data_IF_858692483847
#
_entry.id   IF_858692483847
#
_cell.length_a   1.000
_cell.length_b   1.000
_cell.length_c   1.000
_cell.angle_alpha   90.00
_cell.angle_beta   90.00
_cell.angle_gamma   90.00
#
_symmetry.space_group_name_H-M   'P 1'
#
loop_
_entity.id
_entity.type
_entity.pdbx_description
1 polymer ?
#
# COMPACT_ATOMS: atom_id res chain seq x y z
N UNK A 1 -27.02 23.55 41.45
CA UNK A 1 -26.28 24.06 42.17
C UNK A 1 -25.62 22.69 43.16
N UNK A 2 -24.35 22.44 42.89
CA UNK A 2 -22.86 22.01 43.25
C UNK A 2 -21.75 21.90 42.91
N UNK A 3 -21.09 22.59 43.37
CA UNK A 3 -19.76 23.47 42.60
C UNK A 3 -19.01 21.95 43.08
N UNK A 4 -17.77 21.58 42.54
CA UNK A 4 -16.76 21.31 42.95
C UNK A 4 -15.72 21.02 42.10
N UNK A 5 -14.38 22.27 42.78
CA UNK A 5 -13.15 22.81 42.19
C UNK A 5 -12.34 21.62 41.91
N UNK A 6 -11.07 21.54 41.40
CA UNK A 6 -9.79 20.59 41.65
C UNK A 6 -9.20 20.16 40.50
N UNK A 7 -8.32 20.68 40.00
CA UNK A 7 -7.11 20.03 38.69
C UNK A 7 -6.49 19.19 38.97
N UNK A 8 -6.11 18.39 37.85
CA UNK A 8 -4.89 18.20 37.40
C UNK A 8 -4.77 16.87 36.46
N UNK A 9 -3.64 17.26 35.25
CA UNK A 9 -3.12 16.97 34.23
C UNK A 9 -2.94 15.23 34.25
N UNK A 10 -2.99 14.88 32.94
CA UNK A 10 -2.40 13.34 32.56
C UNK A 10 -3.25 12.12 32.49
N UNK A 11 -3.11 11.20 31.64
CA UNK A 11 -2.81 10.83 30.27
C UNK A 11 -3.50 10.32 29.22
N UNK A 12 -3.24 9.80 28.18
CA UNK A 12 -4.40 9.17 27.50
C UNK A 12 -5.10 7.71 27.45
N UNK A 13 -6.34 7.87 26.84
CA UNK A 13 -7.14 6.74 27.17
C UNK A 13 -6.29 5.62 26.43
N UNK A 14 -6.29 4.43 26.47
CA UNK A 14 -6.19 3.05 25.90
C UNK A 14 -7.68 2.51 25.86
N UNK A 15 -7.85 2.55 24.65
CA UNK A 15 -9.29 1.79 24.39
C UNK A 15 -9.00 0.32 24.17
N UNK A 16 -8.97 -0.67 25.40
CA UNK A 16 -9.19 -1.62 24.94
C UNK A 16 -11.02 -2.18 24.58
N UNK A 17 -11.33 -2.39 23.87
CA UNK A 17 -12.83 -3.18 23.71
C UNK A 17 -12.99 -4.73 25.06
N UNK A 18 -14.10 -4.31 25.97
CA UNK A 18 -14.32 -5.45 26.75
C UNK A 18 -15.70 -6.06 26.00
N UNK A 19 -15.11 -7.30 25.61
CA UNK A 19 -16.77 -8.71 25.15
C UNK A 19 -17.28 -9.15 26.40
N UNK A 20 -18.46 -8.57 26.62
CA UNK A 20 -19.57 -9.53 27.20
C UNK A 20 -21.26 -8.41 27.02
N UNK A 21 -22.04 -9.21 27.00
CA UNK A 21 -22.59 -10.68 27.22
C UNK A 21 -23.61 -11.26 26.02
N UNK A 22 -23.56 -12.26 25.59
CA UNK A 22 -24.96 -12.72 25.04
C UNK A 22 -25.87 -13.79 25.97
N UNK A 23 -27.35 -13.26 25.95
CA UNK A 23 -28.04 -13.95 26.98
C UNK A 23 -28.70 -15.17 26.06
N UNK A 24 -28.44 -16.07 26.88
CA UNK A 24 -28.84 -17.38 26.84
C UNK A 24 -30.95 -17.35 26.70
N UNK A 25 -31.05 -18.03 25.99
CA UNK A 25 -32.27 -19.00 25.79
C UNK A 25 -32.30 -20.06 25.89
N UNK A 26 -32.45 -21.27 26.99
CA UNK A 26 -32.62 -22.65 27.16
C UNK A 26 -34.16 -23.04 26.35
N UNK A 27 -33.73 -24.48 25.72
CA UNK A 27 -34.35 -25.14 25.71
C UNK A 27 -33.50 -26.61 26.03
N UNK A 28 -34.41 -27.50 26.40
CA UNK A 28 -33.52 -29.21 27.32
C UNK A 28 -33.36 -29.87 25.66
N UNK A 29 -32.12 -31.04 26.35
CA UNK A 29 -32.01 -32.29 26.47
C UNK A 29 -32.31 -33.46 25.11
N UNK A 30 -31.45 -34.18 25.30
CA UNK A 30 -30.46 -34.88 25.65
C UNK A 30 -29.43 -36.02 25.26
N UNK A 31 -27.96 -36.19 25.77
CA UNK A 31 -27.39 -37.62 25.72
C UNK A 31 -26.47 -37.18 24.43
N UNK A 32 -24.79 -37.45 24.47
CA UNK A 32 -24.10 -38.79 24.59
C UNK A 32 -22.78 -38.02 24.99
N UNK A 33 -21.86 -39.27 25.05
CA UNK A 33 -21.22 -39.28 26.04
C UNK A 33 -19.29 -39.18 25.30
N UNK A 34 -18.83 -38.36 26.21
CA UNK A 34 -17.18 -38.60 26.18
C UNK A 34 -16.56 -40.00 25.21
N UNK A 35 -15.75 -38.96 24.00
CA UNK A 35 -14.44 -39.55 23.35
C UNK A 35 -13.14 -38.79 23.09
N UNK A 36 -12.26 -39.55 23.83
CA UNK A 36 -10.99 -38.74 23.99
C UNK A 36 -10.49 -39.06 22.54
N UNK A 37 -10.04 -38.35 20.96
CA UNK A 37 -9.33 -39.54 20.08
C UNK A 37 -8.14 -38.04 19.53
N UNK A 38 -7.07 -37.96 20.68
CA UNK A 38 -5.80 -37.27 19.57
C UNK A 38 -5.42 -38.11 18.57
N UNK A 39 -5.53 -37.27 17.39
CA UNK A 39 -4.85 -37.57 16.13
C UNK A 39 -3.80 -36.79 16.29
N UNK A 40 -2.65 -38.25 16.17
CA UNK A 40 -1.22 -37.84 15.83
C UNK A 40 -1.15 -37.73 14.18
N UNK A 41 -0.39 -36.98 13.87
CA UNK A 41 -0.24 -37.02 12.06
C UNK A 41 1.25 -37.79 12.24
N UNK A 42 0.73 -38.87 11.63
CA UNK A 42 1.79 -39.63 10.79
C UNK A 42 3.15 -39.58 10.08
N UNK A 43 4.17 -39.56 10.66
CA UNK A 43 5.63 -38.98 9.37
C UNK A 43 5.78 -40.46 8.92
N UNK A 44 5.87 -39.77 7.13
CA UNK A 44 6.53 -41.44 6.82
C UNK A 44 7.73 -40.88 6.09
N UNK A 45 8.93 -41.98 6.73
CA UNK A 45 10.24 -41.90 6.53
C UNK A 45 10.02 -42.87 5.58
N UNK A 46 10.55 -42.36 4.02
CA UNK A 46 11.22 -44.09 3.16
C UNK A 46 13.07 -43.23 3.21
N UNK A 47 13.61 -43.94 3.38
CA UNK A 47 15.08 -44.20 2.78
C UNK A 47 14.83 -45.42 2.31
N UNK A 48 15.47 -45.45 1.02
CA UNK A 48 17.04 -45.46 0.40
C UNK A 48 16.93 -45.93 -0.86
N UNK A 49 17.91 -45.44 -1.82
CA UNK A 49 18.94 -45.47 -2.81
C UNK A 49 18.56 -45.49 -4.01
N UNK A 50 18.94 -44.51 -4.99
CA UNK A 50 19.14 -44.54 -6.40
C UNK A 50 19.90 -43.20 -6.26
N UNK A 51 21.43 -43.64 -6.96
CA UNK A 51 22.69 -42.43 -6.82
C UNK A 51 22.58 -42.55 -8.50
N UNK A 52 22.56 -41.27 -8.80
CA UNK A 52 22.42 -40.35 -10.29
C UNK A 52 23.56 -39.59 -10.33
N UNK A 53 24.78 -39.47 -10.79
CA UNK A 53 26.06 -38.65 -10.76
C UNK A 53 25.60 -37.41 -11.60
N UNK A 54 26.06 -36.20 -10.81
CA UNK A 54 25.86 -34.31 -11.53
C UNK A 54 26.46 -34.15 -12.77
N UNK A 55 25.50 -33.80 -13.63
CA UNK A 55 25.37 -33.54 -14.72
C UNK A 55 26.01 -31.86 -14.61
N UNK A 56 27.18 -31.63 -15.39
CA UNK A 56 28.30 -30.52 -14.99
C UNK A 56 27.17 -29.03 -15.35
N UNK A 57 27.40 -28.59 -14.15
CA UNK A 57 26.82 -27.44 -13.96
C UNK A 57 27.84 -26.16 -15.21
N UNK A 58 26.51 -26.15 -15.98
CA UNK A 58 26.92 -23.98 -16.62
C UNK A 58 26.71 -23.41 -15.89
N UNK A 59 27.86 -22.53 -15.08
CA UNK A 59 28.24 -21.31 -14.19
C UNK A 59 26.64 -20.56 -14.56
N UNK A 60 26.03 -20.42 -13.22
CA UNK A 60 25.02 -18.83 -13.28
C UNK A 60 25.75 -17.54 -13.50
N UNK A 61 25.10 -16.87 -14.87
CA UNK A 61 26.06 -15.58 -15.17
C UNK A 61 25.47 -14.84 -13.91
N UNK A 62 26.20 -13.82 -13.31
CA UNK A 62 26.18 -12.94 -12.28
C UNK A 62 24.92 -12.37 -11.87
N UNK A 63 23.94 -13.42 -10.89
CA UNK A 63 23.12 -12.41 -10.33
C UNK A 63 24.01 -11.16 -9.60
N UNK A 64 23.62 -9.88 -10.25
CA UNK A 64 23.68 -8.63 -9.45
C UNK A 64 22.86 -9.04 -8.07
N UNK A 65 23.46 -9.33 -6.81
CA UNK A 65 22.77 -9.10 -5.51
C UNK A 65 21.79 -7.87 -5.39
N UNK A 66 21.15 -7.01 -6.13
CA UNK A 66 20.73 -5.95 -5.38
C UNK A 66 19.63 -6.28 -4.29
N UNK A 67 20.50 -6.47 -3.69
CA UNK A 67 19.31 -6.32 -1.82
C UNK A 67 18.99 -5.10 -2.10
N UNK A 68 17.35 -4.62 -1.75
CA UNK A 68 16.52 -3.62 -1.58
C UNK A 68 17.39 -3.89 0.01
N UNK A 69 17.76 -3.06 0.55
CA UNK A 69 18.21 -2.72 1.97
C UNK A 69 17.09 -2.12 2.55
N UNK A 70 16.42 -3.16 3.36
CA UNK A 70 15.20 -2.58 4.08
C UNK A 70 15.34 -1.91 5.39
N UNK A 71 16.56 -0.76 5.06
CA UNK A 71 17.04 0.49 5.76
C UNK A 71 17.21 1.50 5.20
N UNK A 72 16.50 2.77 6.16
CA UNK A 72 16.13 4.21 5.99
C UNK A 72 17.22 4.87 5.31
N UNK A 73 17.54 5.73 4.34
CA UNK A 73 18.13 6.44 4.27
C UNK A 73 19.19 7.29 5.42
N UNK A 74 20.29 7.92 5.81
CA UNK A 74 20.54 8.69 6.65
C UNK A 74 20.77 10.37 5.83
N UNK A 75 20.56 11.10 4.47
CA UNK A 75 20.60 12.08 3.85
C UNK A 75 19.01 12.47 3.24
N UNK A 76 19.01 13.79 3.48
CA UNK A 76 17.90 13.95 2.58
C UNK A 76 18.11 14.03 0.86
N UNK A 77 17.28 13.70 -0.01
CA UNK A 77 17.70 13.92 -1.25
C UNK A 77 16.98 14.66 -1.69
N UNK A 78 17.95 15.56 -2.66
CA UNK A 78 17.42 16.65 -3.12
C UNK A 78 16.33 16.64 -4.54
N UNK A 79 16.83 15.65 -5.20
CA UNK A 79 16.32 15.17 -6.51
C UNK A 79 15.03 15.28 -5.82
N UNK A 80 14.48 14.50 -5.26
CA UNK A 80 13.05 13.69 -4.91
C UNK A 80 12.16 14.97 -4.22
N UNK A 81 12.98 15.80 -3.54
CA UNK A 81 12.31 17.28 -2.28
C UNK A 81 11.92 18.19 -3.83
N UNK A 82 13.22 18.47 -5.12
CA UNK A 82 12.78 19.13 -5.89
C UNK A 82 11.55 18.84 -6.86
N UNK A 83 11.23 17.15 -7.16
CA UNK A 83 10.77 16.92 -8.04
C UNK A 83 9.18 16.61 -7.02
N UNK A 84 9.31 16.79 -5.77
CA UNK A 84 7.87 17.56 -4.97
C UNK A 84 7.14 18.71 -4.83
N UNK A 85 8.47 20.07 -5.46
CA UNK A 85 7.96 20.98 -5.36
C UNK A 85 6.72 21.34 -6.73
N UNK A 86 6.84 20.69 -7.79
CA UNK A 86 5.87 20.51 -8.62
C UNK A 86 4.41 19.70 -8.21
N UNK A 87 4.08 19.33 -7.39
CA UNK A 87 2.90 18.82 -6.79
C UNK A 87 2.27 20.09 -5.99
N UNK A 88 1.00 20.02 -6.20
CA UNK A 88 0.22 20.68 -5.53
C UNK A 88 -0.36 19.63 -3.74
N UNK A 89 -1.15 20.61 -2.64
CA UNK A 89 -1.54 20.37 -1.97
C UNK A 89 -0.23 19.82 -0.85
N UNK A 90 0.59 19.89 -0.93
CA UNK A 90 1.71 19.39 -0.21
C UNK A 90 1.93 19.89 1.08
N UNK A 91 2.32 18.76 2.27
CA UNK A 91 2.55 19.80 3.50
C UNK A 91 3.64 19.83 3.91
N UNK A 92 4.59 20.88 3.61
CA UNK A 92 5.54 20.82 3.10
C UNK A 92 6.30 21.06 4.62
N UNK A 93 7.20 20.88 5.44
CA UNK A 93 7.76 20.66 6.41
C UNK A 93 9.42 19.51 6.73
N UNK A 94 9.89 20.04 7.79
CA UNK A 94 10.75 18.73 7.91
C UNK A 94 11.15 17.29 8.04
N UNK A 95 9.91 16.54 8.33
CA UNK A 95 9.33 15.20 8.53
C UNK A 95 9.13 15.08 7.39
N UNK A 96 8.64 16.00 6.55
CA UNK A 96 8.03 15.45 4.93
C UNK A 96 8.78 15.36 3.87
N UNK A 97 10.15 16.34 4.54
CA UNK A 97 11.09 16.19 3.52
C UNK A 97 12.28 14.87 3.73
N UNK A 98 12.00 14.57 5.28
CA UNK A 98 12.78 13.39 5.39
C UNK A 98 11.59 11.97 5.10
N UNK A 99 10.51 12.20 5.21
CA UNK A 99 9.63 11.43 4.69
C UNK A 99 9.69 10.61 3.05
N UNK A 100 9.70 11.93 1.93
CA UNK A 100 9.99 11.64 1.04
C UNK A 100 11.38 11.19 0.12
N UNK A 101 12.17 11.77 1.41
CA UNK A 101 13.96 11.29 0.94
C UNK A 101 13.70 9.96 1.32
N UNK A 102 13.03 9.27 2.05
CA UNK A 102 13.21 7.68 2.44
C UNK A 102 13.88 7.94 3.97
N UNK A 103 14.11 8.78 4.51
CA UNK A 103 14.99 8.95 5.94
C UNK A 103 13.36 8.66 6.80
N UNK A 104 13.93 8.07 7.80
CA UNK A 104 13.47 7.56 9.16
C UNK A 104 12.38 8.73 9.67
N UNK A 105 11.09 8.89 9.43
CA UNK A 105 10.61 10.34 10.17
C UNK A 105 9.45 10.03 11.00
N UNK A 106 9.31 11.03 11.97
CA UNK A 106 8.30 10.88 12.71
C UNK A 106 6.71 10.99 11.98
N UNK A 107 5.64 10.32 12.20
CA UNK A 107 4.46 10.53 10.83
C UNK A 107 3.16 11.44 12.19
N UNK A 108 3.61 11.31 13.05
CA UNK A 108 2.87 12.65 14.42
C UNK A 108 3.23 13.47 13.64
N UNK A 109 4.28 14.59 12.93
CA UNK A 109 4.29 15.36 12.73
C UNK A 109 3.46 16.02 12.13
N UNK A 110 3.00 17.58 12.58
CA UNK A 110 1.89 18.07 12.86
C UNK A 110 1.64 18.67 11.39
N UNK A 111 2.59 18.99 10.49
CA UNK A 111 2.18 19.11 8.81
C UNK A 111 1.78 17.62 8.32
N UNK A 112 2.25 16.57 8.75
CA UNK A 112 1.82 15.37 8.36
C UNK A 112 0.77 15.17 8.70
N UNK A 113 0.28 15.68 9.76
CA UNK A 113 -1.49 14.87 10.63
C UNK A 113 -2.09 15.87 9.27
N UNK A 114 -1.71 16.89 9.20
CA UNK A 114 -2.57 18.43 8.80
C UNK A 114 -2.86 17.56 7.29
N UNK A 115 -1.83 17.31 6.52
CA UNK A 115 -1.75 16.82 5.44
C UNK A 115 -2.86 15.76 5.07
N UNK A 116 -2.44 14.45 5.68
CA UNK A 116 -3.70 13.23 5.95
C UNK A 116 -5.06 13.89 6.77
N UNK A 117 -5.40 14.39 7.05
CA UNK A 117 -6.62 15.55 7.74
C UNK A 117 -6.82 15.78 6.25
N UNK A 118 -6.38 16.39 5.75
CA UNK A 118 -6.68 16.90 4.19
C UNK A 118 -7.01 15.88 3.44
N UNK A 119 -6.44 14.96 3.19
CA UNK A 119 -6.52 13.90 2.15
C UNK A 119 -7.89 13.18 2.68
N UNK A 120 -8.21 12.53 3.81
CA UNK A 120 -9.20 12.30 4.66
C UNK A 120 -10.52 12.92 3.90
N UNK A 121 -10.63 14.23 4.27
CA UNK A 121 -11.76 15.21 4.06
C UNK A 121 -12.30 14.60 2.46
N UNK A 122 -11.42 15.18 1.74
CA UNK A 122 -10.94 15.00 0.11
C UNK A 122 -11.75 13.60 -0.36
N UNK A 123 -11.36 12.56 0.20
CA UNK A 123 -11.17 11.04 0.25
C UNK A 123 -12.54 10.74 0.43
N UNK A 124 -13.43 11.32 2.08
CA UNK A 124 -15.05 11.06 2.11
C UNK A 124 -15.50 11.90 1.02
N UNK A 125 -15.36 13.05 0.81
CA UNK A 125 -15.98 13.63 -0.56
C UNK A 125 -16.01 12.79 -2.04
N UNK A 126 -14.95 12.26 -2.23
CA UNK A 126 -14.62 11.24 -3.33
C UNK A 126 -15.69 9.94 -3.49
N UNK A 127 -15.73 9.45 -1.65
CA UNK A 127 -16.26 8.24 -1.74
C UNK A 127 -17.59 8.41 -1.57
N UNK A 128 -18.18 9.58 -1.78
CA UNK A 128 -19.59 9.91 -1.45
C UNK A 128 -20.89 9.28 -1.70
N UNK A 129 -21.99 8.27 -1.13
CA UNK A 129 -22.65 7.59 -2.16
C UNK A 129 -23.47 8.49 -3.05
N UNK A 130 -23.87 7.41 -4.00
CA UNK A 130 -24.43 8.09 -5.52
C UNK A 130 -26.15 9.44 -4.77
N UNK A 131 -26.35 10.35 -5.16
CA UNK A 131 -27.35 10.75 -4.92
C UNK A 131 -28.84 10.62 -5.70
N UNK A 132 -29.65 10.35 -5.70
CA UNK A 132 -30.53 9.90 -6.29
C UNK A 132 -31.22 10.83 -7.31
N UNK A 133 -31.05 12.13 -7.22
CA UNK A 133 -31.31 12.99 -7.61
C UNK A 133 -30.66 14.03 -9.22
N UNK A 134 -29.08 13.38 -8.43
CA UNK A 134 -28.36 14.03 -9.43
C UNK A 134 -27.70 12.93 -10.45
N UNK A 135 -27.80 13.61 -11.72
CA UNK A 135 -27.38 13.01 -13.07
C UNK A 135 -25.95 11.88 -13.14
N UNK A 136 -25.87 11.56 -13.36
CA UNK A 136 -24.90 10.43 -12.90
C UNK A 136 -23.30 11.41 -13.69
N UNK A 137 -23.11 12.01 -14.54
CA UNK A 137 -22.43 12.67 -15.29
C UNK A 137 -21.70 13.83 -14.23
N UNK A 138 -22.60 14.59 -13.53
CA UNK A 138 -22.50 15.34 -12.90
C UNK A 138 -21.42 14.73 -11.53
N UNK A 139 -22.10 13.67 -11.15
CA UNK A 139 -21.34 12.90 -9.99
C UNK A 139 -19.83 12.80 -10.58
N UNK A 140 -19.93 11.93 -11.77
CA UNK A 140 -18.31 11.74 -12.33
C UNK A 140 -17.54 13.09 -12.19
N UNK A 141 -18.11 13.94 -13.29
CA UNK A 141 -17.57 15.53 -13.07
C UNK A 141 -17.22 16.37 -11.38
N UNK A 142 -17.74 16.25 -10.38
CA UNK A 142 -17.74 16.47 -8.94
C UNK A 142 -16.77 15.37 -8.72
N UNK A 143 -16.45 14.05 -9.01
CA UNK A 143 -15.25 13.33 -8.79
C UNK A 143 -13.77 13.61 -9.20
N UNK A 144 -14.09 13.93 -10.55
CA UNK A 144 -12.79 13.93 -11.31
C UNK A 144 -12.36 15.78 -10.93
N UNK A 145 -13.09 16.67 -10.11
CA UNK A 145 -12.79 17.87 -9.22
C UNK A 145 -12.05 17.55 -8.69
N UNK A 146 -12.84 17.09 -7.34
CA UNK A 146 -12.14 15.95 -6.01
C UNK A 146 -10.55 15.13 -6.01
N UNK A 147 -10.72 14.87 -6.96
CA UNK A 147 -9.60 13.96 -7.59
C UNK A 147 -8.42 14.88 -7.67
N UNK A 148 -8.74 15.49 -8.55
CA UNK A 148 -7.73 17.25 -8.98
C UNK A 148 -7.39 18.09 -8.06
N UNK A 149 -8.13 17.83 -6.79
CA UNK A 149 -8.00 18.24 -5.20
C UNK A 149 -7.26 17.43 -4.26
N UNK A 150 -7.41 16.92 -4.78
CA UNK A 150 -6.50 15.25 -3.69
C UNK A 150 -4.87 14.90 -4.00
N UNK A 151 -5.09 14.81 -5.48
CA UNK A 151 -3.57 14.76 -6.09
C UNK A 151 -2.65 15.54 -6.08
N UNK A 152 -1.54 15.85 -6.23
CA UNK A 152 -0.20 16.18 -6.67
C UNK A 152 -0.36 16.93 -7.50
N UNK A 153 -0.66 15.99 -8.89
CA UNK A 153 -0.95 15.80 -10.09
C UNK A 153 -1.90 15.10 -10.98
N UNK A 154 -2.80 15.14 -11.54
CA UNK A 154 -3.38 15.08 -12.50
C UNK A 154 -3.93 15.35 -13.90
N UNK A 155 -3.65 14.09 -14.61
CA UNK A 155 -3.74 14.58 -16.12
C UNK A 155 -5.07 14.49 -16.58
N UNK A 156 -5.24 14.31 -17.86
CA UNK A 156 -6.69 14.51 -18.38
C UNK A 156 -7.48 13.21 -18.39
N UNK A 157 -8.48 13.08 -18.26
CA UNK A 157 -9.64 11.93 -18.64
C UNK A 157 -9.06 10.69 -17.55
N UNK A 158 -8.73 11.26 -16.35
CA UNK A 158 -8.49 10.24 -15.23
C UNK A 158 -10.00 9.81 -14.38
N UNK A 159 -10.11 8.32 -14.61
CA UNK A 159 -11.69 8.06 -13.76
C UNK A 159 -10.77 6.80 -12.27
N UNK A 160 -12.06 6.92 -11.53
CA UNK A 160 -11.41 5.60 -10.56
C UNK A 160 -12.66 5.64 -10.15
N UNK A 161 -13.29 3.98 -9.90
CA UNK A 161 -14.00 4.05 -9.12
C UNK A 161 -14.21 3.85 -7.62
N UNK A 162 -15.21 4.37 -6.89
CA UNK A 162 -15.19 4.39 -5.83
C UNK A 162 -15.35 3.14 -4.77
N UNK A 163 -14.71 3.09 -3.95
CA UNK A 163 -13.76 3.67 -2.93
C UNK A 163 -12.33 3.65 -3.46
N UNK A 164 -11.74 4.94 -3.40
CA UNK A 164 -10.58 5.50 -3.26
C UNK A 164 -9.88 5.25 -1.38
N UNK A 165 -8.62 4.53 -1.52
CA UNK A 165 -8.06 4.85 -0.60
C UNK A 165 -6.34 5.65 -0.59
N UNK A 166 -6.30 7.00 0.38
CA UNK A 166 -4.89 7.19 0.34
C UNK A 166 -4.38 7.80 1.67
N UNK A 167 -2.90 7.99 2.16
CA UNK A 167 -2.74 8.62 2.46
C UNK A 167 -2.65 10.02 3.08
N UNK A 168 -2.28 10.55 2.03
CA UNK A 168 -1.50 12.10 1.56
C UNK A 168 -2.81 12.34 0.20
N UNK A 169 -2.78 11.63 -0.43
CA UNK A 169 -3.16 11.95 -2.14
C UNK A 169 -1.96 12.72 -2.45
N UNK A 170 -1.56 13.94 -2.35
CA UNK A 170 -0.82 14.95 -2.60
C UNK A 170 0.73 14.33 -3.23
N UNK A 171 0.95 13.04 -2.45
CA UNK A 171 2.13 12.63 -3.43
C UNK A 171 1.88 11.28 -4.51
N UNK A 172 1.00 11.59 -4.97
CA UNK A 172 0.27 10.55 -6.00
C UNK A 172 0.21 11.79 -7.69
N UNK A 173 1.06 11.22 -8.17
CA UNK A 173 0.89 12.33 -9.52
C UNK A 173 0.30 10.77 -10.93
N UNK A 174 -0.44 11.38 -11.45
CA UNK A 174 -0.92 10.56 -12.60
C UNK A 174 -1.01 11.57 -13.96
N UNK A 175 -0.67 10.57 -14.62
CA UNK A 175 -1.06 10.72 -15.96
C UNK A 175 -1.98 11.24 -16.87
N UNK A 176 -2.34 11.30 -18.16
CA UNK A 176 -3.71 11.72 -19.05
C UNK A 176 -4.03 9.87 -19.02
N UNK A 177 -5.56 9.71 -19.08
CA UNK A 177 -5.93 8.57 -19.26
C UNK A 177 -5.91 7.44 -18.31
N UNK A 178 -5.46 7.82 -16.68
CA UNK A 178 -5.46 6.89 -16.16
C UNK A 178 -7.13 6.56 -15.75
N UNK A 179 -7.12 4.82 -15.60
CA UNK A 179 -8.25 4.39 -15.43
C UNK A 179 -8.09 3.37 -13.98
N UNK A 180 -8.47 3.65 -12.81
CA UNK A 180 -8.50 2.44 -11.61
C UNK A 180 -10.16 1.93 -11.21
N UNK A 181 -10.55 0.80 -11.13
CA UNK A 181 -11.68 -0.02 -11.17
C UNK A 181 -11.58 -0.12 -9.29
N UNK A 182 -12.63 -0.57 -8.64
CA UNK A 182 -12.94 -0.60 -7.26
C UNK A 182 -11.71 -0.86 -6.25
N UNK A 183 -12.07 -0.32 -5.15
CA UNK A 183 -11.31 -0.47 -3.99
C UNK A 183 -9.40 -0.15 -4.27
N UNK A 184 -9.15 0.59 -5.39
CA UNK A 184 -7.77 1.00 -5.17
C UNK A 184 -7.58 1.54 -4.28
N UNK A 185 -6.30 1.08 -3.32
CA UNK A 185 -5.45 1.59 -2.24
C UNK A 185 -3.72 2.64 -2.54
N UNK A 186 -3.59 3.27 -2.31
CA UNK A 186 -2.36 3.85 -2.18
C UNK A 186 -2.03 4.28 -0.64
N UNK A 187 -0.87 3.69 -0.41
CA UNK A 187 -0.51 4.44 0.79
C UNK A 187 0.63 4.85 0.29
N UNK A 188 0.65 6.28 0.29
CA UNK A 188 1.43 7.59 -0.72
C UNK A 188 1.92 8.10 0.42
N UNK A 189 2.90 7.64 1.32
CA UNK A 189 3.94 8.31 2.14
C UNK A 189 5.65 9.11 1.29
N UNK A 190 5.24 7.94 0.21
CA UNK A 190 6.62 8.30 -0.48
C UNK A 190 5.79 8.93 -2.04
N UNK A 191 6.18 9.33 -2.90
CA UNK A 191 6.03 9.52 -3.99
C UNK A 191 5.36 8.56 -4.93
N UNK A 192 4.50 8.85 -5.40
CA UNK A 192 4.12 7.63 -6.60
C UNK A 192 3.79 8.37 -7.87
N UNK A 193 4.66 8.02 -8.59
CA UNK A 193 4.26 8.41 -10.15
C UNK A 193 3.89 7.27 -11.41
N UNK A 194 2.45 7.50 -11.61
CA UNK A 194 2.16 6.84 -13.03
C UNK A 194 2.20 7.65 -14.34
N UNK A 195 2.22 6.97 -15.29
CA UNK A 195 2.48 7.19 -16.47
C UNK A 195 0.55 7.22 -17.17
N UNK A 196 0.75 7.73 -18.38
CA UNK A 196 -0.38 7.79 -18.97
C UNK A 196 -0.75 6.56 -19.46
N UNK A 197 -2.22 6.34 -19.81
CA UNK A 197 -2.70 5.42 -20.16
C UNK A 197 -2.69 4.23 -19.54
N UNK A 198 -2.54 4.29 -18.33
CA UNK A 198 -2.62 3.09 -17.03
C UNK A 198 -3.88 2.38 -16.80
N UNK A 199 -3.82 1.49 -16.83
CA UNK A 199 -5.22 0.86 -16.21
C UNK A 199 -5.04 -0.16 -14.62
N UNK A 200 -5.78 0.53 -14.09
CA UNK A 200 -5.66 -0.77 -12.70
C UNK A 200 -7.13 -1.01 -12.65
N UNK A 201 -6.52 -2.45 -12.36
CA UNK A 201 -7.71 -3.55 -11.67
C UNK A 201 -8.36 -3.37 -10.55
N UNK A 202 -9.32 -4.24 -9.70
CA UNK A 202 -9.77 -4.03 -8.39
C UNK A 202 -9.11 -4.65 -7.64
N UNK A 203 -9.28 -3.82 -6.30
CA UNK A 203 -7.92 -4.32 -5.08
C UNK A 203 -7.17 -4.44 -5.22
N UNK A 204 -6.19 -3.21 -6.11
CA UNK A 204 -4.70 -3.26 -6.19
C UNK A 204 -4.31 -2.44 -5.34
N UNK A 205 -3.09 -2.56 -4.23
CA UNK A 205 -2.13 -2.01 -3.51
C UNK A 205 -1.07 -1.53 -3.91
N UNK A 206 -0.96 -0.09 -4.23
CA UNK A 206 0.68 0.86 -4.23
C UNK A 206 0.78 1.11 -2.88
N UNK A 207 1.98 0.63 -2.30
CA UNK A 207 2.81 0.76 -0.87
C UNK A 207 4.14 1.19 -1.07
N UNK A 208 4.54 2.26 -0.55
CA UNK A 208 5.53 3.22 -0.50
C UNK A 208 6.38 2.95 0.62
N UNK A 209 5.64 3.15 1.79
CA UNK A 209 5.82 3.10 2.88
C UNK A 209 6.59 1.99 3.52
N UNK A 210 7.58 1.76 4.48
CA UNK A 210 8.40 0.64 4.74
C UNK A 210 8.64 0.97 6.30
N UNK A 211 9.22 -0.92 7.13
CA UNK A 211 9.67 -0.32 8.53
C UNK A 211 10.91 -1.32 8.67
N UNK A 212 11.96 -0.38 9.28
CA UNK A 212 13.07 -1.82 9.62
C UNK A 212 12.42 -2.87 9.89
N UNK A 213 13.41 -3.91 9.50
CA UNK A 213 12.86 -5.05 9.92
C UNK A 213 13.79 -6.03 11.02
N UNK A 214 14.74 -5.19 11.29
CA UNK A 214 15.57 -5.57 12.50
C UNK A 214 14.89 -5.03 13.96
N UNK A 215 14.41 -6.37 15.30
CA UNK A 215 13.41 -6.07 15.75
C UNK A 215 14.10 -4.88 16.80
N UNK A 216 15.36 -5.18 17.13
CA UNK A 216 15.79 -4.14 17.97
C UNK A 216 15.67 -2.62 17.02
N UNK A 217 16.10 -2.10 15.93
CA UNK A 217 15.63 -0.88 15.13
C UNK A 217 14.17 -0.50 15.44
N UNK A 218 13.22 -1.32 15.05
CA UNK A 218 11.92 -1.23 15.25
C UNK A 218 11.88 -0.88 16.78
N UNK A 219 12.00 -1.45 17.55
CA UNK A 219 11.62 -0.96 19.47
C UNK A 219 12.35 0.16 19.19
N UNK A 220 13.52 0.83 19.43
CA UNK A 220 13.84 2.09 19.29
C UNK A 220 13.38 3.12 18.73
N UNK A 221 12.97 2.50 17.35
CA UNK A 221 12.23 3.40 15.96
C UNK A 221 10.80 3.06 15.98
N UNK A 222 10.16 2.80 16.97
CA UNK A 222 8.37 2.53 17.10
C UNK A 222 7.79 3.48 16.82
N UNK A 223 7.17 3.61 15.99
CA UNK A 223 5.98 4.35 15.66
C UNK A 223 6.59 5.13 14.41
N UNK A 224 7.49 5.21 14.18
CA UNK A 224 8.51 5.94 12.73
C UNK A 224 8.74 4.73 11.22
N UNK A 225 8.83 5.34 10.18
CA UNK A 225 8.64 4.50 9.48
C UNK A 225 9.58 5.47 8.15
N UNK A 226 9.82 4.88 7.27
CA UNK A 226 10.39 5.38 5.58
C UNK A 226 9.97 4.94 4.41
N UNK A 227 9.89 5.56 3.94
CA UNK A 227 9.48 5.31 2.11
C UNK A 227 10.30 5.04 1.25
N UNK A 228 10.14 4.52 -0.22
CA UNK A 228 10.61 4.76 -1.01
C UNK A 228 9.54 4.44 -2.31
N UNK A 229 9.80 5.72 -3.02
CA UNK A 229 9.07 6.01 -4.47
C UNK A 229 8.77 5.08 -5.12
N UNK A 230 7.46 5.03 -5.75
CA UNK A 230 6.91 3.93 -6.61
C UNK A 230 6.53 4.30 -8.14
N UNK A 231 6.98 3.75 -9.26
CA UNK A 231 7.36 4.33 -10.36
C UNK A 231 6.53 3.27 -11.37
N UNK A 232 5.34 3.72 -11.86
CA UNK A 232 4.45 3.00 -13.12
C UNK A 232 4.83 3.67 -14.49
N UNK A 233 5.12 3.34 -15.50
CA UNK A 233 5.69 3.95 -16.85
C UNK A 233 4.17 3.76 -17.68
N UNK A 234 4.07 4.37 -18.81
CA UNK A 234 2.66 4.44 -19.49
C UNK A 234 2.43 3.13 -20.05
N UNK A 235 1.08 3.34 -20.63
CA UNK A 235 0.73 1.67 -21.08
C UNK A 235 0.68 0.81 -20.60
N UNK A 236 0.67 0.97 -18.81
CA UNK A 236 0.63 -0.94 -18.06
C UNK A 236 -0.79 -0.94 -18.25
N UNK A 237 -0.65 -1.91 -18.14
CA UNK A 237 -2.08 -2.87 -17.29
C UNK A 237 -1.96 -3.84 -15.62
N UNK A 238 -2.33 -3.13 -14.31
CA UNK A 238 -2.08 -3.92 -13.53
C UNK A 238 -3.29 -4.85 -13.26
N UNK A 239 -3.20 -6.23 -12.75
CA UNK A 239 -4.16 -7.01 -12.63
C UNK A 239 -4.95 -6.90 -11.32
N UNK A 240 -5.96 -7.76 -11.04
CA UNK A 240 -6.97 -7.43 -9.92
C UNK A 240 -5.96 -8.25 -8.73
N UNK A 241 -6.08 -7.57 -7.85
CA UNK A 241 -5.82 -8.13 -6.23
C UNK A 241 -4.00 -8.10 -6.61
N UNK A 242 -3.09 -6.91 -7.06
CA UNK A 242 -1.89 -6.73 -7.22
C UNK A 242 -1.16 -5.88 -6.31
N UNK A 243 -0.19 -6.15 -5.55
CA UNK A 243 0.34 -5.75 -4.37
C UNK A 243 1.82 -5.11 -5.08
N UNK A 244 1.84 -3.58 -5.11
CA UNK A 244 2.92 -3.03 -5.60
C UNK A 244 4.14 -2.26 -4.61
N UNK A 245 5.22 -2.53 -4.13
CA UNK A 245 5.83 -2.31 -2.88
C UNK A 245 6.64 -1.30 -3.15
N UNK A 246 7.24 -0.99 -1.70
CA UNK A 246 8.16 0.65 -1.56
C UNK A 246 9.17 0.34 -2.73
N UNK A 247 9.73 1.59 -3.98
CA UNK A 247 10.62 1.64 -4.58
C UNK A 247 10.73 0.83 -5.61
N UNK A 248 9.63 0.19 -6.22
CA UNK A 248 9.50 -0.44 -7.43
C UNK A 248 8.81 0.75 -8.69
N UNK A 249 10.43 0.00 -9.57
CA UNK A 249 9.63 0.72 -11.14
C UNK A 249 9.11 -0.31 -11.84
N UNK A 250 7.59 -0.33 -12.56
CA UNK A 250 7.13 -0.87 -13.44
C UNK A 250 7.21 0.20 -14.57
N UNK A 251 8.19 -0.82 -15.55
CA UNK A 251 8.44 0.19 -17.09
C UNK A 251 7.15 0.08 -17.66
N UNK A 252 7.11 0.90 -18.94
CA UNK A 252 5.86 1.15 -19.71
C UNK A 252 5.95 0.04 -20.61
N UNK A 253 4.14 -0.25 -20.68
CA UNK A 253 3.64 -1.58 -21.78
C UNK A 253 3.95 -2.85 -20.54
N UNK A 254 3.95 -2.99 -19.42
CA UNK A 254 4.31 -3.74 -18.76
C UNK A 254 2.33 -4.43 -18.56
N UNK A 255 2.56 -5.96 -18.63
CA UNK A 255 1.38 -6.49 -17.87
C UNK A 255 1.51 -6.88 -16.40
N UNK A 256 1.27 -6.70 -15.76
CA UNK A 256 1.27 -7.52 -14.15
C UNK A 256 -0.14 -8.10 -14.13
N UNK A 257 0.25 -10.20 -13.81
CA UNK A 257 -1.22 -10.88 -13.73
C UNK A 257 -1.37 -10.22 -12.33
N UNK A 258 -3.03 -11.01 -12.30
CA UNK A 258 -4.07 -10.38 -10.80
C UNK A 258 -3.18 -11.38 -9.48
N UNK A 259 -3.21 -11.12 -8.36
CA UNK A 259 -3.05 -11.50 -7.51
C UNK A 259 -1.29 -11.70 -7.26
N UNK A 260 -0.31 -10.44 -7.87
CA UNK A 260 0.65 -10.76 -8.12
C UNK A 260 1.54 -9.58 -7.15
N UNK A 261 2.93 -9.99 -6.43
CA UNK A 261 3.41 -8.97 -5.57
C UNK A 261 4.54 -8.71 -5.72
N UNK A 262 4.91 -7.42 -6.53
CA UNK A 262 5.71 -6.54 -7.40
C UNK A 262 6.47 -6.37 -5.62
N UNK A 263 7.79 -7.27 -5.96
CA UNK A 263 8.75 -6.34 -4.75
C UNK A 263 10.38 -6.01 -5.39
N UNK A 264 10.44 -6.37 -7.35
CA UNK A 264 11.50 -5.96 -7.85
C UNK A 264 10.74 -5.12 -9.01
N UNK A 265 11.64 -4.29 -9.55
CA UNK A 265 11.66 -3.31 -10.95
C UNK A 265 11.00 -4.70 -12.05
N UNK A 266 9.99 -4.20 -12.63
CA UNK A 266 9.94 -4.61 -13.73
C UNK A 266 10.17 -4.22 -15.58
N UNK A 267 11.21 -4.84 -16.18
CA UNK A 267 11.60 -3.98 -17.39
C UNK A 267 10.28 -3.82 -18.30
N UNK A 268 10.25 -2.57 -18.89
CA UNK A 268 9.39 -1.92 -20.30
C UNK A 268 9.20 -3.23 -20.96
N UNK A 269 7.93 -3.57 -21.52
CA UNK A 269 7.24 -4.28 -22.12
C UNK A 269 7.13 -5.85 -21.87
N UNK A 270 7.20 -6.11 -20.90
CA UNK A 270 6.79 -7.49 -19.83
C UNK A 270 5.40 -7.46 -19.01
N UNK A 271 5.54 -8.79 -19.59
CA UNK A 271 4.60 -9.54 -18.47
C UNK A 271 5.22 -10.66 -17.49
N UNK A 272 4.34 -9.83 -16.27
CA UNK A 272 4.97 -10.41 -15.03
C UNK A 272 4.13 -11.08 -13.92
N UNK A 273 4.29 -11.95 -13.58
CA UNK A 273 2.95 -13.02 -12.72
C UNK A 273 3.95 -13.37 -11.56
N UNK A 274 2.82 -13.46 -10.16
CA UNK A 274 3.24 -14.21 -9.13
C UNK A 274 3.50 -13.59 -8.16
N UNK A 275 3.85 -14.00 -6.93
CA UNK A 275 4.80 -13.51 -5.39
C UNK A 275 5.40 -14.70 -5.05
N UNK A 276 6.38 -13.77 -5.16
CA UNK A 276 6.86 -12.30 -5.27
C UNK A 276 7.00 -12.19 -6.93
N UNK A 277 6.64 -11.48 -8.01
CA UNK A 277 6.27 -11.27 -9.09
C UNK A 277 7.59 -11.68 -10.50
N UNK A 278 7.24 -12.34 -11.37
CA UNK A 278 8.61 -12.38 -12.36
C UNK A 278 8.22 -12.18 -13.63
N UNK A 279 8.96 -11.73 -14.52
CA UNK A 279 8.47 -11.73 -15.53
C UNK A 279 8.74 -12.88 -16.33
N UNK A 280 7.79 -13.54 -17.06
CA UNK A 280 7.61 -14.70 -17.92
C UNK A 280 7.22 -14.87 -19.34
N UNK A 281 7.38 -13.08 -19.94
CA UNK A 281 7.50 -13.13 -21.58
C UNK A 281 7.96 -11.78 -21.86
N UNK A 282 8.43 -11.44 -22.76
CA UNK A 282 7.76 -10.25 -23.15
C UNK A 282 6.01 -9.94 -23.62
N UNK A 283 5.48 -8.63 -23.94
CA UNK A 283 4.54 -8.22 -23.98
C UNK A 283 4.68 -7.61 -25.47
N UNK A 284 5.34 -7.56 -26.28
CA UNK A 284 6.01 -7.60 -27.99
C UNK A 284 6.68 -8.63 -28.52
#
# INVERSE_FOLDING_TARGET
MCSYSGTHWKEPYWCMYPASRCSLNRRMHPQMRCGHQTSLYRIYTNNDDDIAQPASRSTPQSDHHFTITMIPKTEKDNQIIEKAKSLQGVCWGEEYEKMISGILYSPLASELMEGRTRARFLMSEFNAPLQPDVPFSETVAHREETLRKLFGRAGRGIYIEPPLFVDYGCNISVGDGFYANFNLTVLDCGLVTVGNNVEVGPNVNIITGEHETKLEARRTHRGMEFTREVIIGDDCWIGANVTILAGVTIGSGCSIGAGSVVKRDIPPYSIAVGSPARVIRSAV
#
